data_IF_483777677659
#
_entry.id   IF_483777677659
#
_cell.length_a   1.000
_cell.length_b   1.000
_cell.length_c   1.000
_cell.angle_alpha   90.00
_cell.angle_beta   90.00
_cell.angle_gamma   90.00
#
_symmetry.space_group_name_H-M   'P 1'
#
loop_
_entity.id
_entity.type
_entity.pdbx_description
1 polymer ?
#
# COMPACT_ATOMS: atom_id res chain seq x y z
N UNK A 1 7.29 -8.51 9.04
CA UNK A 1 6.11 -8.55 7.85
C UNK A 1 5.19 -7.61 9.10
N UNK A 2 4.74 -8.51 10.45
CA UNK A 2 3.67 -8.36 11.72
C UNK A 2 3.66 -6.75 11.31
N UNK A 3 4.85 -5.97 11.94
CA UNK A 3 5.12 -4.52 12.24
C UNK A 3 4.75 -3.24 11.38
N UNK A 4 4.32 -4.00 10.19
CA UNK A 4 4.65 -2.77 8.63
C UNK A 4 2.90 -3.14 8.76
N UNK A 5 2.35 -4.02 8.43
CA UNK A 5 0.79 -4.28 8.33
C UNK A 5 0.13 -3.51 9.50
N UNK A 6 1.04 -3.67 10.75
CA UNK A 6 0.10 -3.07 11.95
C UNK A 6 0.26 -1.44 12.05
N UNK A 7 0.95 -0.72 11.44
CA UNK A 7 0.77 0.88 10.90
C UNK A 7 0.55 1.42 9.92
N UNK A 8 0.05 0.35 8.92
CA UNK A 8 -0.89 0.79 7.83
C UNK A 8 -1.85 1.64 7.85
N UNK A 9 -1.20 3.30 6.78
CA UNK A 9 -2.52 4.38 7.27
C UNK A 9 -3.79 4.07 6.45
N UNK A 10 -4.55 4.90 7.91
CA UNK A 10 -5.97 4.63 7.36
C UNK A 10 -6.40 6.00 7.13
N UNK A 11 -7.68 6.27 6.01
CA UNK A 11 -8.50 7.34 6.10
C UNK A 11 -9.74 7.17 6.33
N UNK A 12 -10.79 8.60 6.81
CA UNK A 12 -12.13 8.50 6.68
C UNK A 12 -12.74 8.85 5.79
N UNK A 13 -12.34 9.90 5.10
CA UNK A 13 -12.57 10.82 4.32
C UNK A 13 -12.49 10.96 2.87
N UNK A 14 -10.96 11.32 2.85
CA UNK A 14 -10.47 11.11 1.43
C UNK A 14 -9.06 10.71 1.90
N UNK A 15 -8.15 10.07 0.71
CA UNK A 15 -6.98 9.53 1.57
C UNK A 15 -5.45 10.68 1.08
N UNK A 16 -6.19 12.18 0.27
CA UNK A 16 -5.28 13.06 0.65
C UNK A 16 -5.16 13.74 1.89
N UNK A 17 -5.86 13.42 2.85
CA UNK A 17 -5.87 13.85 4.39
C UNK A 17 -5.34 12.46 5.22
N UNK A 18 -4.86 11.36 4.65
CA UNK A 18 -4.31 10.38 5.42
C UNK A 18 -2.92 10.64 5.77
N UNK A 19 -2.26 9.76 6.79
CA UNK A 19 -0.70 9.51 7.14
C UNK A 19 -0.27 9.52 5.48
N UNK A 20 0.86 10.13 5.01
CA UNK A 20 1.95 10.15 4.19
C UNK A 20 2.52 8.76 4.54
N UNK A 21 2.12 7.98 3.53
CA UNK A 21 3.23 6.80 3.64
C UNK A 21 4.64 6.85 2.65
N UNK A 22 5.35 6.47 3.31
CA UNK A 22 7.06 6.93 2.05
C UNK A 22 8.17 5.71 2.01
N UNK A 23 8.75 4.74 1.54
CA UNK A 23 9.67 3.78 1.48
C UNK A 23 10.99 3.71 0.16
N UNK A 24 11.99 4.02 0.67
CA UNK A 24 12.82 3.94 -0.05
C UNK A 24 13.62 2.52 -0.42
N UNK A 25 13.27 1.82 -1.50
CA UNK A 25 13.84 0.37 -1.42
C UNK A 25 14.90 0.31 -2.60
N UNK A 26 16.05 -0.50 -2.31
CA UNK A 26 17.48 -0.57 -3.03
C UNK A 26 17.65 -1.87 -3.54
N UNK A 27 18.10 -2.43 -4.45
CA UNK A 27 18.21 -3.93 -4.73
C UNK A 27 17.70 -3.74 -6.25
N UNK A 28 18.28 -4.52 -6.89
CA UNK A 28 18.18 -5.40 -8.59
C UNK A 28 16.86 -6.46 -8.36
N UNK A 29 15.88 -6.77 -9.64
CA UNK A 29 14.84 -7.85 -9.46
C UNK A 29 15.30 -8.88 -9.37
N UNK A 30 16.52 -9.30 -8.94
CA UNK A 30 17.53 -10.78 -8.52
C UNK A 30 17.31 -10.72 -7.06
N UNK A 31 17.21 -9.13 -6.35
CA UNK A 31 17.48 -8.95 -4.87
C UNK A 31 16.03 -8.90 -4.59
N UNK A 32 15.37 -8.08 -5.30
CA UNK A 32 13.85 -7.60 -4.73
C UNK A 32 12.68 -7.97 -5.85
N UNK A 33 12.28 -9.18 -5.90
CA UNK A 33 11.19 -10.03 -7.00
C UNK A 33 9.60 -9.11 -6.93
N UNK A 34 9.60 -8.94 -8.36
CA UNK A 34 8.34 -8.46 -8.59
C UNK A 34 7.05 -8.65 -7.62
N UNK A 35 6.80 -9.75 -7.26
CA UNK A 35 6.15 -10.19 -5.89
C UNK A 35 6.04 -9.45 -4.93
N UNK A 36 7.29 -9.55 -4.53
CA UNK A 36 7.77 -8.56 -3.41
C UNK A 36 7.78 -6.96 -3.19
N UNK A 37 7.64 -6.52 -4.47
CA UNK A 37 7.48 -4.92 -4.96
C UNK A 37 5.68 -4.51 -4.29
N UNK A 38 5.57 -5.82 -5.07
CA UNK A 38 3.58 -5.59 -5.12
C UNK A 38 3.05 -5.87 -3.82
N UNK A 39 3.61 -6.70 -2.71
CA UNK A 39 3.49 -7.11 -1.06
C UNK A 39 4.11 -5.55 -0.69
N UNK A 40 4.80 -5.00 -0.85
CA UNK A 40 5.41 -3.75 -0.15
C UNK A 40 4.40 -2.77 -0.67
N UNK A 41 4.06 -2.09 -1.90
CA UNK A 41 3.57 -1.41 -2.40
C UNK A 41 1.87 -1.72 -1.39
N UNK A 42 1.46 -3.00 -1.69
CA UNK A 42 -0.12 -3.36 -0.77
C UNK A 42 0.08 -2.41 0.68
N UNK A 43 0.88 -2.88 1.22
CA UNK A 43 1.40 -2.81 3.12
C UNK A 43 1.35 -1.30 2.77
N UNK A 44 2.24 -0.66 2.07
CA UNK A 44 2.39 0.75 1.95
C UNK A 44 1.21 1.80 1.36
N UNK A 45 -0.28 1.29 1.07
CA UNK A 45 -1.08 1.75 0.54
C UNK A 45 -1.47 2.24 1.63
N UNK A 46 -2.59 3.48 1.34
CA UNK A 46 -3.49 4.36 2.50
C UNK A 46 -4.87 3.52 2.14
N UNK A 47 -5.26 3.28 2.80
CA UNK A 47 -6.60 2.32 2.97
C UNK A 47 -7.84 2.85 3.43
N UNK A 48 -9.09 2.59 2.91
CA UNK A 48 -10.32 3.09 4.05
C UNK A 48 -10.44 2.60 5.04
N UNK A 49 -10.75 3.24 6.11
CA UNK A 49 -11.07 2.87 7.42
C UNK A 49 -12.65 1.76 7.65
N UNK A 50 -13.11 2.55 6.05
CA UNK A 50 -15.03 2.02 6.26
C UNK A 50 -15.48 1.78 5.32
N UNK A 51 -14.69 1.55 4.35
CA UNK A 51 -14.78 1.22 2.52
C UNK A 51 -14.04 0.31 1.91
N UNK A 52 -14.25 0.23 0.58
CA UNK A 52 -13.62 -0.73 -0.04
C UNK A 52 -12.58 0.00 -0.32
N UNK A 53 -10.92 -0.94 -0.19
CA UNK A 53 -10.33 0.23 -1.30
C UNK A 53 -9.93 0.12 -2.16
N UNK A 54 -8.90 0.89 -2.65
CA UNK A 54 -8.20 1.41 -3.72
C UNK A 54 -8.41 0.83 -5.01
N UNK A 55 -7.80 -0.91 -4.32
CA UNK A 55 -8.08 -1.80 -5.22
C UNK A 55 -9.53 -2.16 -6.28
N UNK A 56 -10.53 -1.83 -5.42
CA UNK A 56 -12.05 -2.14 -6.32
C UNK A 56 -12.59 -0.77 -6.78
N UNK A 57 -11.96 -0.01 -7.81
CA UNK A 57 -12.38 1.06 -8.19
C UNK A 57 -12.44 0.16 -10.14
N UNK A 58 -13.49 0.47 -10.30
CA UNK A 58 -14.22 -0.07 -11.59
C UNK A 58 -12.85 0.28 -12.76
N UNK A 59 -12.19 -0.27 -13.46
CA UNK A 59 -11.44 -0.05 -13.91
C UNK A 59 -9.84 0.19 -14.38
N UNK A 60 -9.29 -0.21 -12.92
CA UNK A 60 -7.73 -1.01 -12.76
C UNK A 60 -7.77 -1.98 -12.59
N UNK A 61 -7.52 -3.34 -13.15
CA UNK A 61 -7.39 -4.58 -13.51
C UNK A 61 -5.50 -4.43 -13.42
N UNK A 62 -5.00 -4.94 -12.47
CA UNK A 62 -3.61 -5.30 -12.34
C UNK A 62 -3.11 -6.94 -12.58
#
# INVERSE_FOLDING_TARGET
MNYQASVQPKYDKSPTEGPYNHAWLTGSEQSITLKAEGETDSMLEIISKSGPDHGSMPGMNH
#
